data_IF_023971900053
#
_entry.id   IF_023971900053
#
_cell.length_a   1.000
_cell.length_b   1.000
_cell.length_c   1.000
_cell.angle_alpha   90.00
_cell.angle_beta   90.00
_cell.angle_gamma   90.00
#
_symmetry.space_group_name_H-M   'P 1'
#
loop_
_entity.id
_entity.type
_entity.pdbx_description
1 polymer ?
#
# COMPACT_ATOMS: atom_id res chain seq x y z
N UNK A 1 -3.70 8.14 -5.78
CA UNK A 1 -5.70 7.59 -5.06
C UNK A 1 -5.85 6.28 -5.96
N UNK A 2 -6.60 5.37 -5.53
CA UNK A 2 -7.00 4.52 -6.44
C UNK A 2 -8.09 5.39 -7.80
N UNK A 3 -7.57 4.65 -8.58
CA UNK A 3 -8.44 5.35 -10.34
C UNK A 3 -7.92 7.01 -10.61
N UNK A 4 -7.08 7.25 -10.13
CA UNK A 4 -6.08 8.33 -10.19
C UNK A 4 -4.57 8.61 -10.10
N UNK A 5 -4.20 9.51 -9.49
CA UNK A 5 -2.61 9.85 -9.82
C UNK A 5 -2.07 9.99 -7.85
N UNK A 6 -0.81 9.49 -8.21
CA UNK A 6 0.11 9.39 -6.66
C UNK A 6 0.89 10.35 -6.82
N UNK A 7 0.92 11.29 -5.67
CA UNK A 7 2.07 12.21 -5.58
C UNK A 7 2.93 12.19 -4.05
N UNK A 8 4.12 12.55 -4.91
CA UNK A 8 4.47 12.67 -3.50
C UNK A 8 4.67 14.40 -2.97
N UNK A 9 3.99 15.08 -1.81
CA UNK A 9 4.24 16.10 -1.37
C UNK A 9 5.38 16.78 -0.21
N UNK A 10 6.36 17.47 -0.96
CA UNK A 10 7.18 18.33 0.04
C UNK A 10 7.06 19.88 0.56
N UNK A 11 6.26 20.18 1.48
CA UNK A 11 6.13 21.73 2.12
C UNK A 11 5.08 22.41 1.07
N UNK A 12 5.11 23.50 0.27
CA UNK A 12 4.12 24.15 0.15
C UNK A 12 3.87 24.34 -1.75
N UNK A 13 5.34 23.81 -1.97
CA UNK A 13 5.56 23.31 -3.69
C UNK A 13 4.35 22.61 -4.31
N UNK A 14 4.72 22.53 -5.65
CA UNK A 14 3.66 21.25 -6.34
C UNK A 14 4.87 19.90 -6.26
N UNK A 15 3.87 19.16 -6.07
CA UNK A 15 4.03 17.63 -5.70
C UNK A 15 5.02 17.00 -6.97
N UNK A 16 5.97 15.90 -6.53
CA UNK A 16 6.39 15.27 -7.41
C UNK A 16 5.24 13.83 -7.61
N UNK A 17 4.52 14.09 -9.11
CA UNK A 17 3.49 12.49 -9.72
C UNK A 17 5.09 11.38 -9.07
N UNK A 18 4.27 10.36 -8.52
CA UNK A 18 5.02 8.70 -8.53
C UNK A 18 4.14 8.11 -9.00
N UNK A 19 2.99 8.50 -10.19
CA UNK A 19 2.52 7.68 -11.30
C UNK A 19 0.85 7.75 -11.25
N UNK A 20 0.36 7.27 -12.40
CA UNK A 20 -1.44 7.20 -12.98
C UNK A 20 -1.60 5.67 -12.24
N UNK A 21 -2.67 5.23 -11.93
CA UNK A 21 -3.09 4.56 -11.09
C UNK A 21 -3.27 3.21 -12.28
N UNK A 22 -2.71 1.95 -12.19
CA UNK A 22 -2.19 1.29 -12.90
C UNK A 22 -3.56 -0.09 -13.02
N UNK A 23 -3.75 -0.11 -11.32
CA UNK A 23 -4.52 -1.40 -11.37
C UNK A 23 -4.41 -2.34 -9.86
N UNK A 24 -4.80 -3.07 -9.77
CA UNK A 24 -4.38 -4.07 -8.57
C UNK A 24 -3.85 -5.11 -9.23
N UNK A 25 -2.92 -5.35 -8.79
CA UNK A 25 -2.28 -6.80 -8.88
C UNK A 25 -1.91 -7.85 -7.79
N UNK A 26 -1.28 -9.57 -7.73
CA UNK A 26 -1.37 -9.99 -6.83
C UNK A 26 0.01 -9.46 -6.28
N UNK A 27 0.07 -9.78 -4.88
CA UNK A 27 1.45 -9.38 -4.05
C UNK A 27 1.76 -10.82 -3.51
N UNK A 28 3.13 -10.52 -3.09
CA UNK A 28 3.75 -12.23 -2.83
C UNK A 28 3.19 -14.09 -3.18
N UNK A 29 3.44 -15.16 -2.58
CA UNK A 29 3.00 -16.19 -2.52
C UNK A 29 1.81 -16.63 -1.69
N UNK A 30 0.60 -16.78 -2.36
CA UNK A 30 0.04 -16.92 -1.37
C UNK A 30 0.18 -18.30 -0.36
N UNK A 31 0.24 -17.54 0.70
CA UNK A 31 1.00 -17.89 2.10
C UNK A 31 -0.81 -18.30 2.95
N UNK A 32 -1.06 -19.25 2.26
CA UNK A 32 -2.40 -20.72 3.71
C UNK A 32 -1.87 -20.06 5.30
N UNK A 33 -1.31 -20.25 5.64
CA UNK A 33 -1.03 -19.54 6.75
C UNK A 33 -0.69 -18.05 7.69
N UNK A 34 -0.98 -16.86 6.80
CA UNK A 34 -1.15 -15.62 6.98
C UNK A 34 -2.36 -15.74 5.61
N UNK A 35 -3.68 -16.04 5.40
CA UNK A 35 -4.79 -15.76 4.44
C UNK A 35 -4.57 -15.42 3.02
N UNK A 36 -5.69 -14.85 2.06
CA UNK A 36 -5.61 -14.98 0.60
C UNK A 36 -4.16 -13.95 0.35
N UNK A 37 -3.55 -14.05 -1.10
CA UNK A 37 -2.97 -13.54 -1.65
C UNK A 37 -2.58 -11.86 -1.38
N UNK A 38 -1.48 -11.54 -0.84
CA UNK A 38 -1.41 -9.89 -0.70
C UNK A 38 -1.99 -9.21 -2.16
N UNK A 39 -2.31 -8.05 -1.87
CA UNK A 39 -2.62 -7.41 -3.68
C UNK A 39 -1.98 -5.97 -2.83
N UNK A 40 -2.12 -5.94 -4.38
CA UNK A 40 -0.65 -4.42 -4.27
C UNK A 40 -1.45 -3.60 -5.55
N UNK A 41 -1.81 -2.50 -5.23
CA UNK A 41 -1.51 -0.90 -5.86
C UNK A 41 -0.78 -0.64 -6.64
N UNK A 42 -0.79 -0.73 -7.56
CA UNK A 42 0.48 -0.06 -8.65
C UNK A 42 -0.26 1.46 -9.37
N UNK A 43 0.80 2.15 -9.72
CA UNK A 43 1.02 2.85 -10.01
C UNK A 43 2.32 3.13 -11.07
N UNK A 44 1.97 3.80 -12.20
CA UNK A 44 3.17 3.77 -13.06
C UNK A 44 3.29 5.10 -14.66
N UNK A 45 4.29 5.54 -14.55
CA UNK A 45 4.33 6.69 -15.71
C UNK A 45 4.35 7.64 -14.76
N UNK A 46 4.85 7.88 -13.90
CA UNK A 46 5.00 9.45 -12.44
C UNK A 46 6.20 10.06 -13.57
N UNK A 47 6.29 10.79 -12.68
CA UNK A 47 6.89 12.55 -13.40
C UNK A 47 8.45 11.82 -13.87
N UNK A 48 8.73 12.25 -14.61
CA UNK A 48 10.46 12.13 -15.12
C UNK A 48 11.68 12.13 -14.22
N UNK A 49 12.31 11.26 -14.51
CA UNK A 49 13.68 10.93 -13.51
C UNK A 49 14.63 10.69 -14.42
N UNK A 50 15.44 11.75 -14.07
CA UNK A 50 16.86 11.98 -14.37
C UNK A 50 18.04 10.73 -14.50
N UNK A 51 17.91 9.96 -13.22
CA UNK A 51 18.84 9.28 -12.84
C UNK A 51 17.82 7.78 -12.91
N UNK A 52 16.88 7.43 -13.46
CA UNK A 52 16.40 6.35 -13.46
C UNK A 52 14.90 6.20 -14.44
N UNK A 53 13.96 5.26 -14.33
CA UNK A 53 12.53 4.99 -14.70
C UNK A 53 11.82 6.13 -14.55
N UNK A 54 10.46 6.61 -15.02
CA UNK A 54 9.56 7.02 -14.96
C UNK A 54 8.73 6.59 -13.59
N UNK A 55 8.86 7.40 -12.69
CA UNK A 55 8.37 7.28 -11.59
C UNK A 55 7.53 6.51 -11.13
N UNK A 56 7.62 5.52 -10.32
CA UNK A 56 6.21 4.21 -10.21
C UNK A 56 6.32 4.49 -8.47
N UNK A 57 5.01 3.86 -8.45
CA UNK A 57 4.81 2.99 -7.09
C UNK A 57 3.85 2.02 -6.83
N UNK A 58 4.22 1.25 -5.91
CA UNK A 58 4.06 -0.08 -5.42
C UNK A 58 3.19 -0.10 -4.11
N UNK A 59 1.64 0.15 -3.81
CA UNK A 59 1.38 0.02 -2.72
C UNK A 59 1.03 -1.67 -2.08
N UNK A 60 1.51 -2.33 -1.24
CA UNK A 60 1.32 -3.38 -0.76
C UNK A 60 0.69 -3.46 0.12
N UNK A 61 -0.71 -3.94 -0.14
CA UNK A 61 -2.23 -4.20 1.34
C UNK A 61 -1.88 -5.22 1.85
N UNK A 62 -2.51 -4.80 3.41
CA UNK A 62 -2.06 -5.66 3.95
C UNK A 62 -3.79 -5.56 5.11
N UNK A 63 -4.39 -6.68 5.82
CA UNK A 63 -5.26 -6.40 6.96
C UNK A 63 -4.96 -5.53 8.15
N UNK A 64 -5.82 -4.35 8.66
CA UNK A 64 -6.02 -3.64 9.64
C UNK A 64 -7.25 -3.13 9.65
N UNK A 65 -7.43 -2.46 11.10
CA UNK A 65 -8.63 -2.16 11.20
C UNK A 65 -9.26 -0.85 11.34
N UNK A 66 -7.64 -0.05 10.70
CA UNK A 66 -7.60 1.11 10.92
C UNK A 66 -6.61 1.28 8.97
N UNK A 67 -7.49 2.36 8.43
CA UNK A 67 -6.53 2.72 7.12
C UNK A 67 -5.38 3.74 7.99
N UNK A 68 -4.05 2.87 7.65
CA UNK A 68 -2.73 3.64 8.06
C UNK A 68 -1.75 3.00 6.86
N UNK A 69 -0.59 4.19 6.76
CA UNK A 69 0.11 3.94 6.08
C UNK A 69 1.67 3.81 6.74
N UNK A 70 2.39 2.59 6.59
CA UNK A 70 3.30 2.13 7.92
C UNK A 70 4.22 2.00 7.41
N UNK A 71 4.94 2.05 5.95
CA UNK A 71 6.16 1.99 5.69
C UNK A 71 5.99 2.62 4.49
N UNK A 72 6.90 3.22 4.27
CA UNK A 72 7.56 4.14 2.46
C UNK A 72 9.17 4.27 2.26
N UNK A 73 9.37 3.54 1.26
CA UNK A 73 10.77 2.78 0.93
C UNK A 73 11.29 2.98 -0.39
N UNK A 74 12.17 3.64 -1.05
CA UNK A 74 12.44 3.61 -2.35
C UNK A 74 13.69 2.90 -2.58
N UNK A 75 13.77 1.45 -2.51
CA UNK A 75 14.47 0.59 -2.68
C UNK A 75 15.38 0.73 -3.58
N UNK A 76 14.66 1.39 -5.34
CA UNK A 76 15.61 1.63 -6.32
C UNK A 76 15.17 3.28 -6.69
N UNK A 77 15.94 3.81 -7.11
CA UNK A 77 15.95 5.29 -7.64
C UNK A 77 14.52 5.56 -8.46
N UNK A 78 13.80 6.20 -8.01
CA UNK A 78 12.23 6.82 -8.69
C UNK A 78 11.41 6.02 -8.97
N UNK A 79 11.23 4.47 -7.80
CA UNK A 79 10.74 2.95 -7.77
C UNK A 79 10.47 2.76 -6.68
N UNK A 80 8.90 3.72 -5.75
CA UNK A 80 8.44 3.70 -4.56
C UNK A 80 7.73 2.32 -4.11
N UNK A 81 8.26 1.81 -2.83
CA UNK A 81 7.56 0.96 -2.16
C UNK A 81 6.63 1.79 -0.85
N UNK A 82 5.00 1.13 -0.93
CA UNK A 82 4.66 1.41 0.65
C UNK A 82 3.70 0.04 1.11
N UNK A 83 4.08 0.39 2.43
CA UNK A 83 2.54 -0.84 2.69
C UNK A 83 1.47 0.18 3.49
N UNK A 84 0.73 -0.48 3.27
CA UNK A 84 -1.08 0.03 3.62
C UNK A 84 -2.33 -0.64 4.04
N UNK A 85 -2.09 -0.73 5.31
CA UNK A 85 -3.34 -1.23 6.26
C UNK A 85 -4.72 -0.72 5.83
N UNK A 86 -5.47 -1.60 5.62
CA UNK A 86 -6.90 -0.98 5.36
C UNK A 86 -7.93 -2.37 5.52
N UNK A 87 -9.28 -2.25 6.17
CA UNK A 87 -10.08 -3.19 6.71
C UNK A 87 -10.82 -3.98 5.06
N UNK A 88 -10.57 -3.23 3.88
CA UNK A 88 -10.35 -3.98 2.96
C UNK A 88 -9.83 -4.88 2.28
N UNK A 89 -8.61 -5.12 2.68
CA UNK A 89 -7.23 -6.38 2.65
C UNK A 89 -7.72 -7.31 3.49
N UNK A 90 -8.64 -7.73 4.22
CA UNK A 90 -9.37 -8.63 5.33
C UNK A 90 -9.87 -9.26 4.26
N UNK A 91 -9.90 -10.84 5.17
CA UNK A 91 -10.81 -11.79 4.78
C UNK A 91 -11.92 -12.26 5.56
N UNK A 92 -12.90 -12.85 5.04
CA UNK A 92 -13.86 -12.79 6.17
C UNK A 92 -13.35 -13.69 7.63
N UNK A 93 -12.55 -14.46 7.13
CA UNK A 93 -11.60 -15.36 8.65
C UNK A 93 -10.90 -14.72 9.44
N UNK A 94 -10.23 -13.49 8.73
CA UNK A 94 -9.39 -12.45 9.14
C UNK A 94 -10.01 -11.31 10.03
N UNK A 95 -11.28 -11.51 9.60
CA UNK A 95 -11.97 -10.13 10.27
C UNK A 95 -12.47 -10.63 11.25
N UNK A 96 -13.15 -11.97 12.10
CA UNK A 96 -13.12 -12.99 13.42
C UNK A 96 -12.25 -12.85 14.20
N UNK A 97 -10.64 -12.85 13.63
CA UNK A 97 -9.66 -13.06 14.66
C UNK A 97 -9.05 -11.36 15.05
N UNK A 98 -9.68 -10.55 13.86
CA UNK A 98 -8.99 -8.92 14.75
C UNK A 98 -10.44 -8.48 15.37
N UNK A 99 -11.46 -8.73 15.29
CA UNK A 99 -12.22 -8.28 15.97
C UNK A 99 -12.19 -8.89 17.76
N UNK A 100 -11.77 -10.27 17.88
CA UNK A 100 -11.24 -10.92 18.79
C UNK A 100 -10.11 -10.38 19.63
N UNK A 101 -8.96 -9.85 19.22
CA UNK A 101 -7.99 -8.66 19.41
C UNK A 101 -8.22 -7.70 19.92
N UNK A 102 -9.38 -6.88 19.90
CA UNK A 102 -9.97 -6.00 19.76
C UNK A 102 -10.77 -6.01 21.32
N UNK A 103 -11.37 -6.88 21.82
CA UNK A 103 -12.28 -7.39 22.90
C UNK A 103 -11.14 -8.01 24.15
N UNK A 104 -10.20 -8.32 23.79
CA UNK A 104 -9.17 -8.98 25.13
C UNK A 104 -8.26 -7.84 24.87
N UNK A 105 -8.33 -6.79 24.97
CA UNK A 105 -7.43 -5.97 25.35
C UNK A 105 -8.09 -4.78 26.33
N UNK A 106 -8.86 -5.27 27.31
CA UNK A 106 -9.44 -4.32 28.61
C UNK A 106 -7.97 -3.66 29.03
N UNK A 107 -7.90 -1.88 28.42
CA UNK A 107 -6.91 -1.25 29.00
C UNK A 107 -6.92 -1.47 30.18
N UNK A 108 -6.40 -1.75 30.97
CA UNK A 108 -6.12 -1.72 32.73
C UNK A 108 -5.55 -0.69 32.97
#
# INVERSE_FOLDING_TARGET
>A
CVGGEAQQKEGTGRGTGLGEWDGIEDEGEPDSSRGLPGKAFVFRHGDHCWNGPARSLRVTLFCSVEEKLSEVDEPTTCEYVMKFGTPAACDLGHQEGLVLDMEESPVG
#
